data_IF_815808475944
#
_entry.id   IF_815808475944
#
_cell.length_a   1.000
_cell.length_b   1.000
_cell.length_c   1.000
_cell.angle_alpha   90.00
_cell.angle_beta   90.00
_cell.angle_gamma   90.00
#
_symmetry.space_group_name_H-M   'P 1'
#
loop_
_entity.id
_entity.type
_entity.pdbx_description
1 polymer ?
#
# COMPACT_ATOMS: atom_id res chain seq x y z
N UNK A 1 -13.39 -7.04 7.18
CA UNK A 1 -13.71 -5.62 7.09
C UNK A 1 -12.95 -4.60 7.15
N UNK A 2 -12.36 -5.07 8.54
CA UNK A 2 -11.53 -3.51 9.36
C UNK A 2 -10.42 -3.38 7.74
N UNK A 3 -9.77 -4.24 7.37
CA UNK A 3 -9.02 -4.25 6.20
C UNK A 3 -9.26 -2.95 5.36
N UNK A 4 -10.75 -2.84 4.95
CA UNK A 4 -11.33 -2.19 4.01
C UNK A 4 -11.54 -1.35 4.44
N UNK A 5 -11.41 -0.50 5.68
CA UNK A 5 -11.80 0.54 6.31
C UNK A 5 -11.05 1.47 6.49
N UNK A 6 -9.81 1.07 6.17
CA UNK A 6 -8.29 1.94 6.46
C UNK A 6 -7.25 1.60 6.17
N UNK A 7 -6.23 2.25 5.33
CA UNK A 7 -4.77 1.35 5.42
C UNK A 7 -3.93 1.44 6.66
N UNK A 8 -4.58 0.73 7.25
CA UNK A 8 -3.73 0.37 7.88
C UNK A 8 -1.86 0.53 8.25
N UNK A 9 -1.34 1.36 8.70
CA UNK A 9 0.24 1.26 8.77
C UNK A 9 0.86 -0.16 9.46
N UNK A 10 0.35 -1.03 10.01
CA UNK A 10 0.64 -2.00 10.61
C UNK A 10 0.83 -3.26 9.38
N UNK A 11 0.24 -3.15 8.65
CA UNK A 11 -0.37 -3.51 7.00
C UNK A 11 0.62 -3.56 6.15
N UNK A 12 0.87 -2.32 6.04
CA UNK A 12 2.34 -1.90 4.98
C UNK A 12 3.25 -3.01 5.06
N UNK A 13 3.59 -2.99 3.62
CA UNK A 13 4.95 -3.98 3.62
C UNK A 13 5.17 -3.29 1.71
N UNK A 14 7.14 -3.66 2.07
CA UNK A 14 7.83 -2.88 0.86
C UNK A 14 8.13 -4.45 0.14
N UNK A 15 7.60 -4.17 -1.27
CA UNK A 15 8.18 -4.73 -2.42
C UNK A 15 9.40 -4.80 -2.98
N UNK A 16 10.23 -5.25 -3.46
CA UNK A 16 11.62 -4.92 -4.18
C UNK A 16 11.16 -5.81 -5.60
N UNK A 17 11.60 -4.95 -6.38
CA UNK A 17 11.18 -5.80 -7.73
C UNK A 17 12.61 -5.85 -8.26
N UNK A 18 13.60 -6.61 -8.53
CA UNK A 18 15.03 -6.61 -9.34
C UNK A 18 14.68 -6.57 -10.77
N UNK A 19 14.74 -6.01 -11.88
CA UNK A 19 14.53 -6.58 -13.23
C UNK A 19 15.65 -6.80 -14.26
N UNK A 20 16.99 -7.41 -13.44
CA UNK A 20 17.66 -8.38 -14.00
C UNK A 20 17.37 -9.38 -13.56
N UNK A 21 16.65 -10.02 -12.91
CA UNK A 21 15.64 -11.48 -12.65
C UNK A 21 14.73 -11.51 -13.56
N UNK A 22 14.00 -10.46 -13.85
CA UNK A 22 13.27 -11.46 -15.54
C UNK A 22 13.15 -9.86 -16.46
N UNK A 23 13.68 -10.11 -17.47
CA UNK A 23 13.64 -8.87 -18.42
C UNK A 23 12.15 -9.08 -18.95
N UNK A 24 11.30 -9.40 -18.78
CA UNK A 24 10.16 -9.54 -19.49
C UNK A 24 9.42 -8.19 -19.00
N UNK A 25 9.78 -7.72 -18.28
CA UNK A 25 9.24 -6.41 -17.67
C UNK A 25 7.50 -6.36 -16.42
N UNK A 26 7.12 -7.98 -16.42
CA UNK A 26 5.74 -8.36 -15.88
C UNK A 26 6.66 -9.35 -14.48
N UNK A 27 5.72 -8.63 -13.38
CA UNK A 27 6.13 -9.69 -12.14
C UNK A 27 5.17 -9.54 -11.35
N UNK A 28 5.11 -11.22 -11.02
CA UNK A 28 4.01 -11.46 -9.86
C UNK A 28 4.02 -11.06 -8.40
N UNK A 29 2.36 -10.18 -8.43
CA UNK A 29 2.35 -9.84 -7.23
C UNK A 29 2.51 -10.41 -6.13
N UNK A 30 3.37 -9.90 -4.49
CA UNK A 30 3.10 -10.58 -3.65
C UNK A 30 2.08 -11.65 -3.26
N UNK A 31 1.75 -12.96 -2.48
CA UNK A 31 0.99 -13.45 -2.35
C UNK A 31 -0.13 -12.91 -1.18
N UNK A 32 0.58 -12.15 -0.25
CA UNK A 32 -0.60 -11.34 0.36
C UNK A 32 -0.71 -9.42 -0.20
N UNK A 33 -0.59 -9.38 -1.56
CA UNK A 33 -0.89 -7.98 -1.88
C UNK A 33 -2.35 -7.81 -2.16
N UNK A 34 -2.59 -6.81 -1.51
CA UNK A 34 -3.88 -6.37 -1.32
C UNK A 34 -4.31 -5.41 -2.69
N UNK A 35 -3.25 -3.80 -2.13
CA UNK A 35 -3.33 -2.94 -3.31
C UNK A 35 -1.98 -2.22 -2.67
N UNK A 36 -1.32 -0.93 -3.80
CA UNK A 36 -0.11 -0.80 -3.89
C UNK A 36 -0.59 0.90 -3.12
N UNK A 37 0.11 1.13 -2.34
CA UNK A 37 0.33 2.78 -2.31
C UNK A 37 0.91 3.36 -2.95
N UNK A 38 -0.10 4.48 -3.53
CA UNK A 38 0.56 5.26 -4.53
C UNK A 38 1.38 6.29 -4.23
N UNK A 39 2.28 6.45 -5.42
CA UNK A 39 4.00 7.06 -5.24
C UNK A 39 4.94 6.84 -4.39
N UNK A 40 4.83 5.41 -4.26
CA UNK A 40 6.10 4.95 -3.21
C UNK A 40 6.28 4.59 -3.97
N UNK A 41 5.99 4.29 -5.52
CA UNK A 41 7.20 3.43 -6.74
C UNK A 41 8.89 4.35 -7.12
N UNK A 42 9.86 3.44 -6.32
CA UNK A 42 11.27 4.12 -6.77
C UNK A 42 11.99 3.27 -7.18
N UNK A 43 12.77 4.02 -8.75
CA UNK A 43 14.62 3.38 -8.79
C UNK A 43 15.15 3.79 -7.84
N UNK A 44 15.34 2.64 -6.83
CA UNK A 44 16.68 3.02 -5.79
C UNK A 44 18.65 3.16 -6.40
N UNK A 45 18.41 2.73 -7.54
CA UNK A 45 19.73 3.05 -8.17
C UNK A 45 20.16 4.02 -8.96
N UNK A 46 18.87 4.68 -9.21
CA UNK A 46 19.18 5.97 -10.33
C UNK A 46 18.00 7.29 -9.19
N UNK A 47 17.69 6.91 -8.39
CA UNK A 47 17.09 7.34 -7.32
C UNK A 47 15.91 8.99 -8.22
N UNK A 48 15.18 7.79 -8.98
CA UNK A 48 13.65 8.23 -9.95
C UNK A 48 12.72 7.56 -9.43
N UNK A 49 11.69 8.46 -9.22
CA UNK A 49 10.18 7.93 -9.46
C UNK A 49 9.72 7.14 -10.36
N UNK A 50 9.27 6.18 -10.53
CA UNK A 50 8.48 5.11 -11.25
C UNK A 50 7.49 5.81 -11.26
N UNK A 51 6.71 6.15 -12.46
CA UNK A 51 5.27 6.79 -12.71
C UNK A 51 3.86 5.44 -13.30
N UNK A 52 3.10 5.75 -12.12
CA UNK A 52 1.64 4.69 -12.30
C UNK A 52 1.04 4.36 -10.88
N UNK A 53 0.18 3.90 -10.61
CA UNK A 53 -0.58 3.01 -11.80
C UNK A 53 -1.13 3.74 -12.70
N UNK A 54 -1.15 3.23 -13.97
CA UNK A 54 -1.51 3.87 -15.25
C UNK A 54 -2.93 3.56 -15.43
N UNK A 55 -3.55 4.32 -15.79
CA UNK A 55 -5.16 3.61 -16.11
C UNK A 55 -4.60 2.99 -17.43
N UNK A 56 -5.81 2.18 -17.56
CA UNK A 56 -6.00 1.61 -19.36
C UNK A 56 -5.54 2.50 -20.40
N UNK A 57 -6.13 3.50 -20.66
CA UNK A 57 -6.24 4.28 -21.71
C UNK A 57 -4.54 5.11 -21.77
N UNK A 58 -4.11 5.27 -20.83
CA UNK A 58 -2.81 6.18 -20.65
C UNK A 58 -1.79 4.49 -20.78
N UNK A 59 -2.03 3.72 -20.46
CA UNK A 59 -1.18 2.34 -21.20
C UNK A 59 -1.36 2.21 -22.56
N UNK A 60 -2.40 2.05 -23.04
CA UNK A 60 -2.48 2.18 -24.68
C UNK A 60 -2.01 3.13 -25.06
N UNK A 61 -1.87 4.49 -25.28
CA UNK A 61 -1.43 5.68 -25.41
C UNK A 61 0.03 5.34 -25.11
N UNK A 62 0.27 5.26 -24.34
CA UNK A 62 1.82 5.27 -24.12
C UNK A 62 2.55 3.52 -24.75
N UNK A 63 1.87 2.69 -25.22
CA UNK A 63 2.41 1.59 -26.15
C UNK A 63 2.26 1.85 -27.95
N UNK A 64 1.23 2.47 -28.14
CA UNK A 64 0.86 3.18 -29.19
C UNK A 64 1.79 4.05 -29.87
N UNK A 65 2.10 5.09 -29.47
CA UNK A 65 3.06 6.21 -29.65
C UNK A 65 4.49 5.64 -29.79
N UNK A 66 4.53 4.46 -29.25
CA UNK A 66 6.23 3.81 -29.07
C UNK A 66 6.84 4.59 -28.67
N UNK A 67 6.40 5.52 -27.24
CA UNK A 67 7.17 6.90 -27.11
C UNK A 67 8.33 6.29 -25.69
N UNK A 68 9.49 5.65 -27.02
CA UNK A 68 10.44 5.72 -26.23
C UNK A 68 11.54 6.53 -25.96
N UNK A 69 10.60 7.86 -25.35
CA UNK A 69 11.87 8.85 -25.35
C UNK A 69 12.46 8.62 -23.86
N UNK A 70 13.34 9.51 -23.79
CA UNK A 70 14.55 9.67 -22.73
C UNK A 70 13.39 10.71 -21.74
N UNK A 71 12.35 10.65 -21.53
CA UNK A 71 11.65 11.60 -21.06
C UNK A 71 10.59 11.29 -20.35
N UNK A 72 10.39 9.85 -20.70
CA UNK A 72 9.41 8.84 -19.28
C UNK A 72 10.40 7.72 -18.85
N UNK A 73 11.07 7.91 -18.05
CA UNK A 73 11.67 6.56 -17.30
C UNK A 73 11.04 5.59 -17.27
N UNK A 74 10.42 5.42 -16.37
CA UNK A 74 9.71 4.16 -16.47
C UNK A 74 7.92 4.24 -15.77
N UNK A 75 7.22 3.40 -16.54
CA UNK A 75 5.98 3.63 -15.96
C UNK A 75 5.19 2.36 -15.62
N UNK A 76 4.36 2.15 -14.52
CA UNK A 76 3.91 0.63 -14.20
C UNK A 76 2.06 1.11 -14.49
N UNK A 77 1.44 -0.23 -14.47
CA UNK A 77 0.54 -0.75 -14.25
C UNK A 77 0.13 -2.07 -13.54
N UNK A 78 -1.14 -1.86 -13.30
CA UNK A 78 -1.19 -3.93 -12.66
C UNK A 78 -2.45 -4.45 -13.81
N UNK A 79 -2.05 -5.22 -13.49
CA UNK A 79 -2.98 -6.08 -14.82
C UNK A 79 -2.72 -7.87 -14.65
N UNK A 80 -4.12 -8.20 -14.36
CA UNK A 80 -4.27 -9.79 -14.51
C UNK A 80 -3.52 -10.49 -13.43
N UNK A 81 -3.64 -9.86 -11.85
CA UNK A 81 -2.68 -9.96 -10.67
C UNK A 81 -1.35 -10.26 -10.64
N UNK A 82 -0.62 -8.84 -11.60
CA UNK A 82 0.80 -8.72 -12.09
C UNK A 82 1.05 -7.21 -12.31
N UNK A 83 2.49 -7.11 -12.10
CA UNK A 83 2.78 -5.34 -12.18
C UNK A 83 3.38 -5.54 -13.75
N UNK A 84 3.42 -4.67 -14.71
CA UNK A 84 3.78 -4.91 -15.62
C UNK A 84 4.66 -2.97 -16.00
N UNK A 85 5.95 -3.11 -16.08
CA UNK A 85 6.89 -2.21 -16.27
C UNK A 85 6.95 -1.96 -17.92
N UNK A 86 6.95 -0.77 -18.29
CA UNK A 86 6.93 0.26 -19.75
C UNK A 86 7.51 1.34 -19.74
N UNK A 87 8.49 2.09 -20.36
CA UNK A 87 9.50 1.12 -21.11
C UNK A 87 10.22 0.26 -19.77
N UNK A 88 10.90 -0.72 -19.75
CA UNK A 88 11.84 -1.22 -19.25
C UNK A 88 13.21 -0.71 -18.73
N UNK A 89 13.37 -0.21 -17.35
CA UNK A 89 14.39 0.26 -17.40
C UNK A 89 15.88 -0.66 -17.11
N UNK A 90 16.75 0.03 -17.29
CA UNK A 90 17.92 -1.07 -18.16
C UNK A 90 18.47 -1.80 -16.65
N UNK A 91 18.20 -3.47 -16.53
CA UNK A 91 19.43 -3.90 -15.82
C UNK A 91 20.58 -3.36 -15.23
N UNK A 92 21.19 -3.55 -14.08
CA UNK A 92 20.40 -4.07 -12.83
C UNK A 92 19.54 -2.43 -12.44
N UNK A 93 18.37 -3.21 -12.22
CA UNK A 93 17.49 -1.82 -11.34
C UNK A 93 16.94 -2.03 -10.05
N UNK A 94 16.85 -1.98 -9.28
CA UNK A 94 15.96 -2.27 -8.01
C UNK A 94 15.25 -1.08 -8.08
N UNK A 95 13.67 -1.41 -8.37
CA UNK A 95 12.46 -0.66 -8.07
C UNK A 95 12.27 -1.18 -6.86
N UNK A 96 11.80 -0.24 -5.87
CA UNK A 96 11.08 -0.29 -4.36
C UNK A 96 9.84 0.48 -4.50
N UNK A 97 8.68 -0.26 -4.27
CA UNK A 97 7.38 0.57 -3.39
C UNK A 97 6.53 -0.22 -2.36
N UNK A 98 5.57 0.52 -1.79
CA UNK A 98 4.90 -0.29 -0.54
C UNK A 98 3.32 -0.66 -0.79
N UNK A 99 2.96 -1.28 -0.11
CA UNK A 99 1.52 -1.88 -0.60
C UNK A 99 1.44 -2.23 0.88
N UNK A 100 -0.55 -2.31 0.70
CA UNK A 100 -1.14 -3.06 1.74
C UNK A 100 -1.13 -4.55 1.73
N UNK A 101 -0.81 -5.02 2.60
CA UNK A 101 -0.95 -6.53 2.91
C UNK A 101 -2.30 -6.88 3.21
N UNK A 102 -2.42 -8.18 2.06
CA UNK A 102 -4.05 -8.55 3.43
C UNK A 102 -4.28 -9.36 4.12
N UNK A 103 -2.96 -10.11 4.90
CA UNK A 103 -2.44 -10.73 5.78
C UNK A 103 -2.24 -10.01 6.80
N UNK A 104 -3.52 -10.30 7.59
CA UNK A 104 -3.88 -9.65 8.82
C UNK A 104 -4.07 -10.37 10.65
N UNK A 105 -3.62 -11.82 10.25
CA UNK A 105 -3.23 -12.46 11.19
C UNK A 105 -2.11 -12.88 11.38
N UNK A 106 -1.40 -13.78 12.30
CA UNK A 106 -0.18 -13.95 12.76
C UNK A 106 -0.20 -15.72 12.72
N UNK A 107 0.13 -16.33 12.41
CA UNK A 107 0.14 -17.72 13.42
C UNK A 107 1.34 -18.11 14.05
N UNK A 108 1.13 -18.80 15.24
CA UNK A 108 1.89 -19.05 16.57
C UNK A 108 3.05 -19.52 16.30
N UNK A 109 4.20 -18.61 16.39
CA UNK A 109 5.64 -19.32 16.20
C UNK A 109 6.40 -18.25 14.76
N UNK A 110 5.25 -17.52 14.21
CA UNK A 110 5.70 -16.73 12.98
C UNK A 110 6.14 -15.20 13.70
N UNK A 111 6.69 -14.39 13.15
CA UNK A 111 7.61 -13.31 13.26
C UNK A 111 6.48 -11.96 12.45
N UNK A 112 6.37 -12.77 10.94
CA UNK A 112 5.10 -11.94 10.21
C UNK A 112 3.71 -12.60 9.84
N UNK A 113 2.87 -11.69 9.86
CA UNK A 113 1.37 -11.54 9.26
C UNK A 113 1.44 -12.71 7.87
N UNK A 114 0.88 -14.16 8.06
CA UNK A 114 0.90 -14.76 6.98
C UNK A 114 -0.34 -15.67 6.24
N UNK A 115 -1.32 -14.96 7.62
CA UNK A 115 -2.84 -15.50 6.94
C UNK A 115 -3.58 -14.26 6.53
N UNK A 116 -4.95 -14.09 6.08
CA UNK A 116 -5.92 -13.33 5.69
C UNK A 116 -7.26 -13.87 6.89
N UNK A 117 -7.42 -15.02 7.70
CA UNK A 117 -8.25 -16.23 8.39
C UNK A 117 -7.35 -16.38 9.67
N UNK A 118 -8.10 -16.29 10.69
CA UNK A 118 -7.87 -16.69 12.13
C UNK A 118 -8.43 -18.40 11.87
N UNK A 119 -7.70 -19.46 12.26
CA UNK A 119 -7.80 -20.89 12.36
C UNK A 119 -7.63 -21.37 13.77
N UNK A 120 -7.02 -21.17 14.29
CA UNK A 120 -6.97 -21.26 15.68
C UNK A 120 -6.27 -19.95 17.04
N UNK A 121 -6.73 -20.83 17.87
CA UNK A 121 -7.14 -19.65 19.54
C UNK A 121 -6.24 -19.14 19.68
N UNK A 122 -4.97 -19.81 19.20
CA UNK A 122 -3.22 -19.24 19.79
C UNK A 122 -3.16 -18.22 18.39
N UNK A 123 -3.82 -17.73 17.29
CA UNK A 123 -3.15 -16.97 16.68
C UNK A 123 -3.43 -15.62 16.50
N UNK A 124 -1.86 -14.78 17.01
CA UNK A 124 -1.97 -13.63 17.13
C UNK A 124 -2.79 -12.69 15.72
N UNK A 125 -3.84 -11.57 16.23
CA UNK A 125 -4.47 -10.14 15.17
C UNK A 125 -3.67 -9.40 15.17
N UNK A 126 -3.51 -8.70 13.95
CA UNK A 126 -2.51 -7.52 14.30
C UNK A 126 -3.36 -5.86 14.72
N UNK A 127 -4.75 -6.43 14.56
CA UNK A 127 -5.27 -5.14 15.05
C UNK A 127 -5.46 -5.41 16.58
N UNK A 128 -5.68 -3.92 16.88
CA UNK A 128 -5.83 -3.97 18.40
C UNK A 128 -7.22 -4.34 18.95
N UNK A 129 -6.89 -5.46 19.81
CA UNK A 129 -7.92 -6.48 20.06
C UNK A 129 -9.67 -6.03 20.30
N UNK A 130 -9.25 -4.61 21.12
CA UNK A 130 -10.66 -3.98 22.03
C UNK A 130 -11.75 -3.48 20.46
N UNK A 131 -10.96 -3.25 19.44
CA UNK A 131 -11.26 -2.98 18.16
C UNK A 131 -12.17 -3.71 17.79
N UNK A 132 -11.39 -5.34 17.65
CA UNK A 132 -11.80 -6.58 17.22
C UNK A 132 -13.23 -7.06 18.03
N UNK A 133 -12.90 -6.89 19.34
CA UNK A 133 -14.27 -6.99 19.95
C UNK A 133 -15.26 -6.21 19.86
N UNK A 134 -15.32 -5.24 19.50
CA UNK A 134 -16.07 -4.22 19.49
C UNK A 134 -17.11 -4.15 18.35
N UNK A 135 -16.40 -4.80 16.85
CA UNK A 135 -16.47 -5.06 15.98
C UNK A 135 -17.06 -6.46 16.01
N UNK A 136 -16.81 -7.16 16.76
CA UNK A 136 -17.94 -8.74 16.52
C UNK A 136 -18.72 -8.37 17.81
N UNK A 137 -19.04 -7.59 18.63
CA UNK A 137 -20.05 -7.28 19.17
C UNK A 137 -21.47 -6.61 18.35
N UNK A 138 -20.53 -5.71 17.40
CA UNK A 138 -21.63 -5.00 16.64
C UNK A 138 -22.63 -5.77 15.41
N UNK A 139 -21.56 -6.69 14.84
CA UNK A 139 -21.63 -7.62 14.28
C UNK A 139 -22.85 -8.91 14.82
N UNK A 140 -22.54 -9.43 15.57
CA UNK A 140 -23.45 -10.24 16.94
C UNK A 140 -24.99 -9.89 16.51
N UNK A 141 -25.06 -8.29 17.44
CA UNK A 141 -26.59 -7.88 17.40
C UNK A 141 -27.20 -7.28 16.02
N UNK A 142 -26.24 -6.77 15.43
CA UNK A 142 -27.13 -6.93 13.76
C UNK A 142 -27.80 -8.26 13.51
N UNK A 143 -26.69 -9.36 13.13
CA UNK A 143 -26.81 -10.44 13.08
C UNK A 143 -28.22 -11.44 13.57
N UNK A 144 -28.45 -10.96 15.41
CA UNK A 144 -29.75 -11.31 15.83
C UNK A 144 -30.95 -10.29 15.37
N UNK A 145 -30.75 -9.30 14.79
CA UNK A 145 -31.86 -8.31 14.63
C UNK A 145 -31.97 -7.30 16.20
N UNK A 146 -30.57 -7.52 16.64
CA UNK A 146 -31.22 -6.67 18.34
C UNK A 146 -30.93 -4.72 17.99
N UNK A 147 -31.35 -4.00 18.64
CA UNK A 147 -30.86 -2.73 18.92
C UNK A 147 -29.07 -2.47 18.90
N UNK A 148 -28.76 -1.99 17.73
CA UNK A 148 -27.37 -2.19 17.57
C UNK A 148 -26.38 -0.77 17.66
N UNK A 149 -27.31 0.44 17.75
CA UNK A 149 -26.89 1.47 17.69
C UNK A 149 -25.89 2.11 18.50
N UNK A 150 -26.13 2.06 19.47
CA UNK A 150 -24.95 2.51 20.75
C UNK A 150 -23.99 1.53 20.61
N UNK A 151 -23.98 0.27 20.03
CA UNK A 151 -22.47 -0.70 19.47
C UNK A 151 -22.03 -0.15 18.37
N UNK A 152 -22.94 0.63 17.46
CA UNK A 152 -22.49 0.96 16.44
C UNK A 152 -21.53 2.59 16.66
N UNK A 153 -22.21 3.29 17.18
CA UNK A 153 -21.43 4.22 17.85
C UNK A 153 -20.25 4.31 19.09
N UNK A 154 -20.32 3.22 19.62
CA UNK A 154 -18.90 2.65 20.39
C UNK A 154 -17.54 2.35 19.10
N UNK A 155 -18.03 1.53 18.82
CA UNK A 155 -17.49 0.97 17.71
C UNK A 155 -16.39 2.01 16.67
N UNK A 156 -17.64 3.18 16.10
CA UNK A 156 -17.33 4.26 15.73
C UNK A 156 -16.47 5.37 16.08
N UNK A 157 -16.33 5.44 17.59
CA UNK A 157 -15.61 6.18 18.60
C UNK A 157 -14.39 5.94 18.23
N UNK A 158 -14.30 4.53 18.28
CA UNK A 158 -12.88 3.76 18.52
C UNK A 158 -12.13 3.71 17.58
N UNK A 159 -13.11 3.50 16.36
CA UNK A 159 -12.51 3.17 14.91
C UNK A 159 -11.76 4.36 14.73
N UNK A 160 -12.44 5.60 14.64
CA UNK A 160 -11.45 6.91 14.17
C UNK A 160 -11.02 7.56 15.18
N UNK A 161 -10.36 7.12 17.02
CA UNK A 161 -9.54 7.46 17.71
C UNK A 161 -8.56 6.44 17.28
N UNK A 162 -8.51 5.16 16.76
CA UNK A 162 -7.32 4.33 16.10
C UNK A 162 -7.26 5.25 14.90
N UNK A 163 -7.57 5.28 13.80
CA UNK A 163 -7.63 5.63 13.04
C UNK A 163 -6.68 7.32 12.61
N UNK A 164 -6.73 8.07 13.74
CA UNK A 164 -6.44 9.24 14.33
C UNK A 164 -5.02 9.05 14.66
N UNK A 165 -4.57 8.28 15.35
CA UNK A 165 -3.13 7.31 15.99
C UNK A 165 -2.53 7.18 14.72
N UNK A 166 -3.22 6.48 13.97
CA UNK A 166 -2.19 5.68 12.92
C UNK A 166 -1.67 6.09 12.15
N UNK A 167 -2.33 7.75 11.66
CA UNK A 167 -1.90 8.85 10.55
C UNK A 167 -1.00 9.38 11.08
N UNK A 168 -0.72 9.64 12.45
CA UNK A 168 0.04 10.61 12.82
C UNK A 168 -0.60 12.22 12.29
N UNK A 169 -0.23 13.12 13.14
CA UNK A 169 -0.45 14.54 12.61
C UNK A 169 -0.06 14.77 11.35
N UNK A 170 -1.70 15.50 10.24
CA UNK A 170 -1.19 15.95 8.98
C UNK A 170 -0.92 17.11 9.21
N UNK A 171 0.28 16.95 8.35
CA UNK A 171 0.84 18.36 7.89
C UNK A 171 0.16 18.94 7.25
N UNK A 172 -0.19 20.35 7.74
CA UNK A 172 -1.12 21.20 7.32
C UNK A 172 0.15 22.23 6.27
N UNK A 173 -0.05 22.28 5.14
CA UNK A 173 0.54 22.92 4.18
C UNK A 173 -0.06 24.42 3.94
N UNK A 174 -0.02 25.28 4.87
CA UNK A 174 -0.72 26.62 4.34
C UNK A 174 -0.07 27.21 3.23
N UNK A 175 0.73 26.79 2.51
CA UNK A 175 1.71 27.68 1.50
C UNK A 175 0.36 27.34 -0.25
N UNK A 176 0.63 28.32 -0.87
CA UNK A 176 0.16 28.37 -2.59
C UNK A 176 0.39 27.15 -3.34
N UNK A 177 0.87 26.47 -3.06
CA UNK A 177 2.13 24.70 -3.53
C UNK A 177 1.32 23.75 -3.51
N UNK A 178 0.13 23.44 -3.30
CA UNK A 178 -0.18 22.00 -3.18
C UNK A 178 0.26 21.04 -4.51
N UNK A 179 1.73 21.22 -5.40
CA UNK A 179 1.94 20.51 -5.93
C UNK A 179 3.45 19.89 -5.52
N UNK A 180 3.88 20.83 -5.14
CA UNK A 180 5.10 20.44 -4.49
C UNK A 180 5.41 19.05 -3.43
N UNK A 181 5.40 17.98 -3.65
CA UNK A 181 5.69 16.61 -2.93
C UNK A 181 7.05 17.34 -2.18
N UNK A 182 6.74 16.78 -0.46
CA UNK A 182 7.88 16.60 0.40
C UNK A 182 8.95 15.86 0.14
N UNK A 183 9.59 15.58 -1.13
CA UNK A 183 10.42 14.75 -1.22
C UNK A 183 11.63 15.67 -1.34
N UNK A 184 12.75 15.18 -0.13
CA UNK A 184 14.37 15.10 -0.12
C UNK A 184 14.67 15.59 -1.61
N UNK A 185 14.82 16.80 -2.14
CA UNK A 185 15.91 17.18 -2.87
C UNK A 185 17.21 17.90 -3.00
N UNK A 186 18.08 17.83 -3.90
CA UNK A 186 19.00 18.34 -3.61
C UNK A 186 18.70 19.84 -3.36
N UNK A 187 17.86 20.18 -2.59
CA UNK A 187 18.43 21.73 -1.81
C UNK A 187 18.09 21.64 -0.74
N UNK A 188 17.23 20.45 -0.42
CA UNK A 188 17.31 20.31 1.44
C UNK A 188 18.05 18.50 1.99
N UNK A 189 18.67 18.33 0.95
CA UNK A 189 19.71 17.27 1.51
C UNK A 189 20.65 17.77 2.07
N UNK A 190 21.46 17.13 3.08
CA UNK A 190 22.32 17.20 3.51
C UNK A 190 23.92 16.87 2.26
N UNK A 191 24.82 17.91 1.74
CA UNK A 191 25.88 17.91 1.37
C UNK A 191 26.66 17.08 2.13
N UNK A 192 26.42 15.80 1.78
CA UNK A 192 27.99 14.41 1.90
C UNK A 192 29.20 15.42 1.13
N UNK A 193 29.56 16.27 1.31
CA UNK A 193 30.73 16.43 0.81
C UNK A 193 32.04 15.41 0.94
#
# INVERSE_FOLDING_TARGET
ELVNLYDWPILVRTWTIDTSADPSGIYDLPADYDHMINQTQWDMNNTVPVSGPLSPQQWTYLEGTNLVSQTIYASLRQFDDKLELYPQPAPPTLIMMEYISRYWVMEQGQTVPNRDTISTGSDLIMYDPLLVVKMLKLKYLQAKGLPAQDAAMEFDTMLQARMSKAQGAPMLNAGRSARRYHYINGSNAPDTG
#
